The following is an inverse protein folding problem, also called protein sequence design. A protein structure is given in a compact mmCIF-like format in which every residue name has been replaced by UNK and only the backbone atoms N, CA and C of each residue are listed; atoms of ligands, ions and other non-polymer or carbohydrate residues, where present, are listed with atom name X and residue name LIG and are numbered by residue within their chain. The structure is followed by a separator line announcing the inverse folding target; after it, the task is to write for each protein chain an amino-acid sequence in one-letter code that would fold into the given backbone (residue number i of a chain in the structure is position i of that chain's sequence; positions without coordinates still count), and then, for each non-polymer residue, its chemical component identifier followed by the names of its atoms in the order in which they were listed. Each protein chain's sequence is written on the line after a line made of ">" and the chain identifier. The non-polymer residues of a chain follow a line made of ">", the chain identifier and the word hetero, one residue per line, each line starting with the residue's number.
data_IF_943976931986
#
_entry.id   IF_943976931986
#
_cell.length_a   1.000
_cell.length_b   1.000
_cell.length_c   1.000
_cell.angle_alpha   90.00
_cell.angle_beta   90.00
_cell.angle_gamma   90.00
#
_symmetry.space_group_name_H-M   'P 1'
#
loop_
_entity.id
_entity.type
_entity.pdbx_description
1 polymer ?
#
# COMPACT_ATOMS: atom_id res chain seq x y z
N UNK A 1 -60.81 -14.04 3.58
CA UNK A 1 -60.42 -13.05 4.66
C UNK A 1 -58.69 -12.91 4.55
N UNK A 2 -58.29 -12.36 3.58
CA UNK A 2 -56.65 -12.18 3.23
C UNK A 2 -56.21 -10.76 4.48
N UNK A 3 -55.33 -12.02 5.54
CA UNK A 3 -54.05 -11.18 6.24
C UNK A 3 -53.03 -11.28 4.98
N UNK A 4 -52.54 -10.22 4.48
CA UNK A 4 -51.00 -10.42 4.32
C UNK A 4 -50.41 -9.67 5.20
N UNK A 5 -49.68 -10.32 6.11
CA UNK A 5 -48.77 -10.26 7.23
C UNK A 5 -47.51 -9.92 6.46
N UNK A 6 -47.50 -8.37 6.28
CA UNK A 6 -46.33 -7.67 5.86
C UNK A 6 -45.29 -7.99 6.34
N UNK A 7 -44.32 -8.80 5.45
CA UNK A 7 -42.91 -8.78 5.10
C UNK A 7 -42.23 -7.47 4.30
N UNK A 8 -42.50 -6.57 5.75
CA UNK A 8 -41.40 -5.66 5.97
C UNK A 8 -39.74 -5.81 6.02
N UNK A 9 -39.22 -6.70 4.58
CA UNK A 9 -38.28 -6.78 4.39
C UNK A 9 -37.34 -5.63 4.04
N UNK A 10 -37.08 -4.74 5.67
CA UNK A 10 -36.62 -3.83 5.04
C UNK A 10 -35.36 -3.72 4.37
N UNK A 11 -34.94 -3.16 3.30
CA UNK A 11 -33.51 -2.79 2.49
C UNK A 11 -32.80 -2.76 3.16
N UNK A 12 -31.95 -3.17 3.90
CA UNK A 12 -30.80 -2.82 4.74
C UNK A 12 -30.17 -2.66 3.56
N UNK A 13 -29.85 -1.08 3.29
CA UNK A 13 -29.04 -0.33 2.13
C UNK A 13 -27.97 -0.55 3.28
N UNK A 14 -26.47 -0.81 2.47
CA UNK A 14 -24.96 -1.35 3.08
C UNK A 14 -24.25 -0.09 3.64
N UNK A 15 -25.00 0.38 4.63
CA UNK A 15 -24.45 1.50 5.44
C UNK A 15 -23.17 1.86 5.21
N UNK A 16 -22.45 2.70 4.72
CA UNK A 16 -21.04 2.79 4.33
C UNK A 16 -20.52 3.14 5.91
N UNK A 17 -19.49 2.53 5.43
CA UNK A 17 -18.81 2.47 6.78
C UNK A 17 -17.94 3.81 7.40
N UNK A 18 -17.83 4.01 8.69
CA UNK A 18 -17.39 5.14 9.25
C UNK A 18 -15.72 5.25 9.35
N UNK A 19 -15.17 6.69 8.99
CA UNK A 19 -14.05 6.33 8.47
C UNK A 19 -12.91 6.04 9.42
N UNK A 20 -13.08 5.51 10.75
CA UNK A 20 -12.66 5.09 11.65
C UNK A 20 -12.67 3.60 11.53
N UNK A 21 -13.51 2.83 10.95
CA UNK A 21 -13.73 1.66 10.98
C UNK A 21 -13.04 1.36 9.10
N UNK A 22 -12.90 2.59 8.04
CA UNK A 22 -11.76 2.25 7.04
C UNK A 22 -10.39 2.06 7.83
N UNK A 23 -10.28 2.46 8.62
CA UNK A 23 -8.81 3.29 8.89
C UNK A 23 -8.12 1.73 10.26
N UNK A 24 -9.18 1.83 10.66
CA UNK A 24 -8.74 -0.22 11.38
C UNK A 24 -8.22 -0.87 10.36
N UNK A 25 -9.55 -1.44 9.28
CA UNK A 25 -9.44 -2.40 8.17
C UNK A 25 -7.77 -2.03 7.24
N UNK A 26 -7.78 -0.25 6.79
CA UNK A 26 -6.50 -0.10 6.09
C UNK A 26 -4.77 -0.69 7.41
N UNK A 27 -5.30 -0.29 8.46
CA UNK A 27 -4.08 -0.88 9.13
C UNK A 27 -3.90 -2.14 9.62
N UNK A 28 -4.51 -3.21 9.76
CA UNK A 28 -5.00 -4.52 9.53
C UNK A 28 -4.50 -5.17 7.98
N UNK A 29 -4.83 -4.51 6.85
CA UNK A 29 -4.18 -4.61 5.34
C UNK A 29 -3.05 -4.45 5.76
N UNK A 30 -2.46 -3.39 6.30
CA UNK A 30 -1.07 -3.34 5.80
C UNK A 30 -0.03 -4.11 6.60
N UNK A 31 -0.36 -4.13 7.74
CA UNK A 31 0.09 -5.21 8.75
C UNK A 31 0.44 -6.72 7.98
N UNK A 32 -0.40 -6.96 7.32
CA UNK A 32 -0.55 -8.26 6.49
C UNK A 32 0.22 -8.35 5.70
N UNK A 33 -0.04 -7.44 4.98
CA UNK A 33 1.42 -7.04 3.32
C UNK A 33 2.77 -7.22 4.27
N UNK A 34 2.54 -6.34 4.94
CA UNK A 34 4.07 -6.49 5.78
C UNK A 34 4.60 -7.76 6.26
N UNK A 35 4.08 -8.18 6.79
CA UNK A 35 4.63 -9.63 7.00
C UNK A 35 4.69 -10.70 6.02
N UNK A 36 4.08 -10.74 4.94
CA UNK A 36 3.82 -11.18 3.56
C UNK A 36 4.91 -10.76 3.06
N UNK A 37 5.58 -9.53 2.94
CA UNK A 37 6.57 -9.35 1.96
C UNK A 37 7.91 -9.76 3.08
N UNK A 38 7.80 -9.52 3.99
CA UNK A 38 9.19 -10.25 5.27
C UNK A 38 8.78 -12.04 4.47
N UNK A 39 8.09 -12.16 4.76
CA UNK A 39 8.10 -13.95 4.42
C UNK A 39 8.70 -14.50 3.27
N UNK A 40 8.73 -13.28 1.80
CA UNK A 40 8.71 -13.58 0.64
C UNK A 40 10.33 -13.12 0.71
N UNK A 41 10.71 -12.20 1.83
CA UNK A 41 12.33 -11.68 1.52
C UNK A 41 12.68 -12.72 2.47
N UNK A 42 12.56 -13.57 3.28
CA UNK A 42 13.25 -14.26 4.29
C UNK A 42 13.26 -15.83 2.99
N UNK A 43 12.46 -15.63 2.25
CA UNK A 43 12.11 -17.51 1.26
C UNK A 43 13.16 -17.07 0.24
N UNK A 44 13.08 -15.85 -0.45
CA UNK A 44 13.54 -15.44 -1.46
C UNK A 44 15.41 -15.87 -1.49
N UNK A 45 16.18 -16.85 -2.47
CA UNK A 45 17.22 -16.63 -2.43
C UNK A 45 18.07 -15.08 -3.09
N UNK A 46 19.65 -14.69 -2.57
CA UNK A 46 20.12 -13.67 -3.55
C UNK A 46 20.54 -14.30 -4.50
N UNK A 47 19.29 -13.84 -5.40
CA UNK A 47 20.40 -13.93 -7.40
C UNK A 47 21.50 -12.71 -7.01
N UNK A 48 22.23 -13.41 -8.28
CA UNK A 48 23.73 -12.30 -8.11
C UNK A 48 23.33 -11.21 -9.46
N UNK A 49 22.44 -10.29 -8.95
CA UNK A 49 21.98 -8.74 -9.76
C UNK A 49 23.51 -8.35 -10.01
N UNK A 50 23.75 -7.86 -11.23
CA UNK A 50 24.92 -6.76 -12.12
C UNK A 50 24.82 -5.28 -11.47
N UNK A 51 25.59 -5.12 -10.62
CA UNK A 51 25.62 -3.48 -10.01
C UNK A 51 25.23 -2.76 -11.38
N UNK A 52 24.51 -1.77 -11.08
CA UNK A 52 24.30 -0.80 -11.36
C UNK A 52 25.92 0.26 -11.87
N UNK A 53 25.97 0.21 -13.47
CA UNK A 53 27.19 1.40 -13.74
C UNK A 53 26.74 2.49 -13.82
N UNK A 54 27.04 3.85 -13.40
CA UNK A 54 27.27 5.15 -13.91
C UNK A 54 26.03 6.16 -13.61
N UNK A 55 25.02 5.08 -12.69
CA UNK A 55 24.12 5.51 -12.13
C UNK A 55 24.52 6.52 -10.66
N UNK A 56 23.70 7.36 -10.10
CA UNK A 56 23.91 7.91 -8.67
C UNK A 56 24.39 7.15 -7.67
N UNK A 57 25.32 7.32 -6.71
CA UNK A 57 25.46 6.76 -5.47
C UNK A 57 24.61 6.95 -4.85
N UNK A 58 23.56 5.66 -4.33
CA UNK A 58 22.89 6.35 -3.35
C UNK A 58 21.32 5.86 -3.99
N UNK A 59 20.48 5.96 -2.77
CA UNK A 59 18.88 5.90 -3.19
C UNK A 59 18.59 7.03 -4.43
N UNK A 60 17.33 7.03 -5.50
CA UNK A 60 16.59 8.04 -5.82
C UNK A 60 17.02 9.10 -5.51
N UNK A 61 17.64 10.09 -5.86
CA UNK A 61 17.42 11.51 -6.07
C UNK A 61 16.36 11.93 -5.76
N UNK A 62 15.00 11.58 -6.64
CA UNK A 62 13.49 12.04 -6.26
C UNK A 62 12.99 11.57 -4.92
N UNK A 63 13.83 10.47 -4.28
CA UNK A 63 13.28 10.09 -2.51
C UNK A 63 13.75 10.67 -1.95
N UNK A 64 15.00 11.37 -1.96
CA UNK A 64 15.47 11.91 -0.60
C UNK A 64 16.01 13.33 -0.81
N UNK A 65 15.77 14.12 -1.88
CA UNK A 65 16.20 15.41 -2.19
C UNK A 65 17.46 15.63 -2.85
N UNK A 66 18.20 15.08 -2.69
CA UNK A 66 19.46 14.98 -3.60
C UNK A 66 19.43 15.66 -5.15
N UNK A 67 18.64 16.06 -5.82
CA UNK A 67 18.86 16.42 -7.02
C UNK A 67 19.79 17.58 -7.14
N UNK A 68 21.10 18.26 -6.04
CA UNK A 68 21.62 18.89 -6.31
C UNK A 68 23.31 18.55 -6.03
N UNK A 69 23.99 18.27 -7.11
CA UNK A 69 25.35 17.84 -7.14
C UNK A 69 26.31 19.00 -7.25
N UNK A 70 27.12 19.63 -6.66
CA UNK A 70 27.63 20.45 -7.08
C UNK A 70 26.94 22.13 -6.86
N UNK A 71 25.85 21.74 -6.42
CA UNK A 71 24.68 23.15 -6.18
C UNK A 71 24.35 23.07 -8.06
N UNK A 72 24.16 22.19 -8.90
CA UNK A 72 23.45 22.01 -9.71
C UNK A 72 22.09 21.06 -9.86
N UNK A 73 20.82 21.46 -9.87
CA UNK A 73 19.85 20.74 -9.76
C UNK A 73 19.96 19.86 -11.21
N UNK A 74 20.34 18.60 -10.95
CA UNK A 74 20.10 18.25 -12.05
C UNK A 74 19.28 16.83 -12.50
N UNK A 75 18.28 17.20 -13.86
CA UNK A 75 16.49 16.13 -14.01
C UNK A 75 17.32 15.41 -15.29
N UNK A 76 17.86 14.82 -15.61
CA UNK A 76 17.95 13.48 -16.66
C UNK A 76 19.16 12.48 -16.05
#
# INVERSE_FOLDING_TARGET
>A
MLSRSTVKRALLVPKKLTKAQIAARVREAGERAAAEAEARRKAAQPAPMAKELGGSKGPEPTRYGDWEKKGIASDF
#
